data_IF_803057249609
#
_entry.id   IF_803057249609
#
_cell.length_a   1.000
_cell.length_b   1.000
_cell.length_c   1.000
_cell.angle_alpha   90.00
_cell.angle_beta   90.00
_cell.angle_gamma   90.00
#
_symmetry.space_group_name_H-M   'P 1'
#
loop_
_entity.id
_entity.type
_entity.pdbx_description
1 polymer ?
#
# COMPACT_ATOMS: atom_id res chain seq x y z
N UNK A 1 -20.71 4.80 2.83
CA UNK A 1 -20.40 5.35 1.36
C UNK A 1 -21.15 4.33 0.27
N UNK A 2 -20.90 4.53 -0.91
CA UNK A 2 -21.99 3.63 -2.37
C UNK A 2 -21.16 2.64 -2.17
N UNK A 3 -19.51 2.52 -2.27
CA UNK A 3 -18.84 1.06 -2.19
C UNK A 3 -18.58 0.46 -0.90
N UNK A 4 -19.57 0.64 0.18
CA UNK A 4 -19.41 -0.22 1.02
C UNK A 4 -18.19 -0.02 1.92
N UNK A 5 -17.76 0.90 1.91
CA UNK A 5 -16.17 1.25 2.37
C UNK A 5 -16.63 2.00 3.54
N UNK A 6 -15.87 1.44 4.96
CA UNK A 6 -16.49 2.36 6.15
C UNK A 6 -15.22 2.29 7.32
N UNK A 7 -14.80 3.47 7.90
CA UNK A 7 -14.28 3.40 8.90
C UNK A 7 -14.49 2.70 10.01
N UNK A 8 -15.52 1.91 10.08
CA UNK A 8 -16.44 1.07 11.41
C UNK A 8 -15.31 -0.96 10.92
N UNK A 9 -14.74 -0.68 10.16
CA UNK A 9 -14.60 -1.97 9.68
C UNK A 9 -13.22 -1.73 9.21
N UNK A 10 -12.02 -2.24 9.06
CA UNK A 10 -10.81 -1.39 9.01
C UNK A 10 -10.43 -2.98 7.93
N UNK A 11 -10.81 -3.74 7.70
CA UNK A 11 -10.29 -4.66 6.50
C UNK A 11 -11.65 -3.43 5.29
N UNK A 12 -12.34 -3.01 5.36
CA UNK A 12 -12.87 -1.97 4.36
C UNK A 12 -13.14 -0.61 4.48
N UNK A 13 -12.10 -0.77 4.85
CA UNK A 13 -11.38 1.21 5.43
C UNK A 13 -11.30 1.75 3.91
N UNK A 14 -11.78 3.07 3.88
CA UNK A 14 -11.85 3.95 2.97
C UNK A 14 -10.08 3.91 1.85
N UNK A 15 -10.38 3.91 1.11
CA UNK A 15 -8.68 3.83 0.34
C UNK A 15 -8.68 5.03 -1.14
N UNK A 16 -7.36 5.74 -0.92
CA UNK A 16 -6.72 6.85 -1.58
C UNK A 16 -6.00 6.62 -2.51
N UNK A 17 -5.85 6.81 -3.70
CA UNK A 17 -4.39 6.73 -4.82
C UNK A 17 -3.21 7.30 -3.78
N UNK A 18 -1.97 6.72 -4.31
CA UNK A 18 -1.11 7.67 -4.50
C UNK A 18 -0.85 8.43 -5.65
N UNK A 19 -0.81 10.11 -5.16
CA UNK A 19 -0.66 10.70 -5.62
C UNK A 19 0.77 11.61 -6.82
N UNK A 20 1.36 11.41 -5.44
CA UNK A 20 2.88 12.09 -5.71
C UNK A 20 3.73 10.66 -6.09
N UNK A 21 4.96 11.16 -6.91
CA UNK A 21 5.97 9.76 -6.98
C UNK A 21 7.52 10.28 -6.55
N UNK A 22 7.59 11.69 -6.01
CA UNK A 22 8.74 12.54 -5.62
C UNK A 22 8.55 12.79 -3.61
N UNK A 23 9.19 12.74 -3.62
CA UNK A 23 9.40 12.56 -2.07
C UNK A 23 10.62 12.53 -1.42
N UNK A 24 11.92 13.25 -2.10
CA UNK A 24 12.89 12.88 -2.34
C UNK A 24 13.91 14.78 -2.43
N UNK A 25 12.75 15.69 -3.25
CA UNK A 25 13.55 16.93 -3.61
C UNK A 25 13.00 17.30 -2.29
N UNK A 26 13.42 18.66 -2.31
CA UNK A 26 13.64 19.69 -1.09
C UNK A 26 12.81 20.57 -1.44
N UNK A 27 12.17 21.15 -2.83
CA UNK A 27 10.76 21.56 -3.36
C UNK A 27 10.13 20.64 -4.47
N UNK A 28 8.37 20.42 -4.31
CA UNK A 28 7.77 20.22 -5.37
C UNK A 28 7.39 20.76 -6.07
N UNK A 29 7.94 21.25 -7.45
CA UNK A 29 7.27 21.77 -8.27
C UNK A 29 5.48 20.70 -9.31
N UNK A 30 4.18 21.37 -8.60
CA UNK A 30 3.05 20.79 -8.68
C UNK A 30 2.59 20.76 -10.51
N UNK A 31 3.47 21.55 -11.23
CA UNK A 31 3.49 21.96 -12.56
C UNK A 31 4.23 20.71 -13.26
N UNK A 32 5.38 19.98 -13.00
CA UNK A 32 5.85 19.15 -13.21
C UNK A 32 5.37 17.56 -13.34
N UNK A 33 4.46 16.99 -14.44
CA UNK A 33 3.87 15.95 -14.35
C UNK A 33 4.79 14.80 -14.13
N UNK A 34 6.09 14.61 -14.35
CA UNK A 34 6.65 13.38 -13.26
C UNK A 34 6.79 13.63 -11.76
N UNK A 35 6.22 14.38 -11.71
CA UNK A 35 6.00 14.35 -10.06
C UNK A 35 4.60 13.69 -9.27
N UNK A 36 3.85 13.48 -10.69
CA UNK A 36 3.02 12.96 -10.46
C UNK A 36 2.71 11.37 -10.94
N UNK A 37 1.86 10.22 -10.23
CA UNK A 37 1.46 9.01 -10.08
C UNK A 37 0.73 8.92 -11.52
N UNK A 38 1.12 7.79 -12.25
CA UNK A 38 0.18 7.53 -13.48
C UNK A 38 -1.25 6.94 -12.77
N UNK A 39 -2.38 7.39 -13.03
CA UNK A 39 -3.27 7.24 -12.31
C UNK A 39 -4.33 6.13 -12.98
N UNK A 40 -3.66 6.04 -14.43
CA UNK A 40 -4.51 4.61 -15.17
C UNK A 40 -3.69 3.70 -14.90
N UNK A 41 -2.83 3.53 -14.26
CA UNK A 41 -1.99 2.07 -13.75
C UNK A 41 -2.29 1.69 -12.28
N UNK A 42 -2.13 0.13 -12.20
CA UNK A 42 -2.27 -0.36 -10.37
C UNK A 42 -0.76 0.26 -10.14
N UNK A 43 -0.38 -0.37 -8.56
CA UNK A 43 0.62 0.24 -8.03
C UNK A 43 1.84 -1.27 -8.51
N UNK A 44 1.52 -2.17 -8.65
CA UNK A 44 2.01 -3.20 -9.31
C UNK A 44 2.58 -3.27 -10.87
N UNK A 45 1.78 -2.45 -10.95
CA UNK A 45 2.39 -1.87 -12.70
C UNK A 45 3.03 -0.64 -12.73
N UNK A 46 3.54 0.42 -11.92
CA UNK A 46 4.44 1.39 -12.48
C UNK A 46 5.81 0.82 -12.32
N UNK A 47 6.11 0.08 -11.82
CA UNK A 47 7.61 -0.47 -11.90
C UNK A 47 7.81 -1.49 -13.10
N UNK A 48 8.46 -1.43 -14.58
CA UNK A 48 8.48 -2.03 -15.22
C UNK A 48 8.89 -3.59 -15.44
N UNK A 49 9.80 -3.51 -14.43
CA UNK A 49 10.89 -4.66 -13.90
C UNK A 49 9.88 -5.18 -12.87
N UNK A 50 8.92 -5.14 -12.33
CA UNK A 50 7.87 -5.71 -11.42
C UNK A 50 6.62 -5.77 -11.93
N UNK A 51 6.22 -5.21 -12.86
CA UNK A 51 5.11 -5.46 -13.98
C UNK A 51 5.04 -6.46 -14.63
N UNK A 52 6.66 -7.08 -15.42
CA UNK A 52 6.97 -8.40 -15.79
C UNK A 52 6.75 -9.35 -14.98
N UNK A 53 7.49 -9.39 -13.62
CA UNK A 53 7.22 -10.42 -12.88
C UNK A 53 5.90 -10.76 -12.42
N UNK A 54 5.22 -9.89 -12.71
CA UNK A 54 3.87 -10.13 -12.07
C UNK A 54 3.10 -10.70 -13.39
N UNK A 55 3.14 -9.88 -14.31
CA UNK A 55 2.86 -10.91 -16.01
C UNK A 55 3.40 -12.26 -15.87
N UNK A 56 4.50 -12.54 -16.10
CA UNK A 56 4.74 -13.59 -16.17
C UNK A 56 4.22 -14.85 -14.68
N UNK A 57 4.33 -14.40 -14.06
CA UNK A 57 3.55 -15.16 -12.89
C UNK A 57 2.35 -15.13 -12.90
N UNK A 58 1.94 -14.17 -13.69
CA UNK A 58 -0.38 -14.87 -14.16
C UNK A 58 -0.20 -16.10 -15.02
N UNK A 59 0.92 -15.56 -16.27
CA UNK A 59 0.97 -16.24 -17.89
C UNK A 59 1.19 -17.82 -17.42
N UNK A 60 2.43 -17.94 -16.21
CA UNK A 60 2.86 -19.48 -15.92
C UNK A 60 2.51 -20.00 -14.75
N UNK A 61 0.71 -19.56 -14.64
CA UNK A 61 0.11 -19.96 -13.43
C UNK A 61 -0.45 -22.04 -13.48
N UNK A 62 0.14 -22.37 -12.97
CA UNK A 62 -0.09 -24.14 -12.98
C UNK A 62 -0.91 -24.65 -11.70
N UNK A 63 -2.05 -24.04 -11.15
CA UNK A 63 -2.71 -24.60 -10.24
C UNK A 63 -4.59 -24.68 -10.65
N UNK A 64 -4.93 -25.69 -10.60
CA UNK A 64 -6.13 -26.01 -11.28
C UNK A 64 -7.49 -25.47 -9.64
N UNK A 65 -7.46 -25.55 -8.91
CA UNK A 65 -8.40 -24.95 -7.46
C UNK A 65 -8.33 -23.42 -7.28
N UNK A 66 -7.11 -22.96 -8.04
CA UNK A 66 -7.23 -21.10 -7.40
C UNK A 66 -6.59 -20.46 -9.21
N UNK A 67 -7.70 -19.66 -9.24
CA UNK A 67 -7.94 -18.95 -10.46
C UNK A 67 -6.27 -17.66 -10.47
N UNK A 68 -5.70 -17.42 -11.72
CA UNK A 68 -4.43 -16.82 -11.93
C UNK A 68 -4.56 -15.55 -11.06
N UNK A 69 -3.14 -14.93 -10.33
CA UNK A 69 -3.84 -13.39 -10.25
C UNK A 69 -2.03 -12.60 -10.07
N UNK A 70 -2.06 -11.44 -10.12
CA UNK A 70 -1.26 -10.57 -9.81
C UNK A 70 -0.32 -10.61 -9.24
N UNK A 71 -0.97 -10.32 -8.02
CA UNK A 71 -0.86 -9.86 -6.90
C UNK A 71 -1.16 -10.89 -5.68
N UNK A 72 -0.28 -11.40 -5.01
CA UNK A 72 -0.76 -11.95 -3.68
C UNK A 72 -1.02 -11.60 -2.71
N UNK A 73 -1.20 -10.07 -2.58
CA UNK A 73 -1.12 -9.05 -1.65
C UNK A 73 -2.28 -8.04 -1.97
N UNK A 74 -3.31 -7.48 -0.91
CA UNK A 74 -4.58 -6.67 -1.47
C UNK A 74 -3.79 -5.50 -0.63
N UNK A 75 -4.56 -3.96 -1.88
CA UNK A 75 -3.95 -2.96 -1.20
C UNK A 75 -4.59 -2.20 -0.46
N UNK A 76 -4.95 -2.95 0.14
CA UNK A 76 -5.76 -2.92 1.57
C UNK A 76 -6.68 -3.58 2.61
N UNK A 77 -5.75 -3.91 3.37
CA UNK A 77 -6.05 -4.56 4.85
C UNK A 77 -5.73 -3.98 6.42
N UNK A 78 -6.63 -4.35 7.12
CA UNK A 78 -6.63 -3.96 8.40
C UNK A 78 -4.86 -3.95 8.94
N UNK A 79 -4.34 -4.36 8.91
CA UNK A 79 -2.57 -3.99 9.16
C UNK A 79 -2.25 -3.02 8.00
N UNK A 80 -2.37 -2.91 7.20
CA UNK A 80 -2.39 -1.56 6.84
C UNK A 80 -2.24 -0.34 7.05
N UNK A 81 -4.03 -0.54 7.38
CA UNK A 81 -5.11 0.47 8.38
C UNK A 81 -4.17 1.00 9.50
N UNK A 82 -4.10 -0.03 10.22
CA UNK A 82 -2.98 -0.14 11.58
C UNK A 82 -1.66 0.26 11.62
N UNK A 83 -1.59 -0.04 10.48
CA UNK A 83 0.11 0.24 10.17
C UNK A 83 1.06 1.75 9.72
N UNK A 84 -0.64 2.50 9.59
CA UNK A 84 -0.35 3.49 9.17
C UNK A 84 -1.15 4.75 9.76
N UNK A 85 -1.66 3.99 11.26
CA UNK A 85 -2.54 5.49 11.79
C UNK A 85 -1.66 4.39 13.48
N UNK A 86 -0.56 3.97 13.27
CA UNK A 86 0.06 3.53 14.63
C UNK A 86 0.17 4.54 15.92
N UNK A 87 0.25 6.17 15.24
CA UNK A 87 0.61 7.10 16.22
C UNK A 87 -0.53 7.90 16.41
N UNK A 88 -2.02 6.87 16.45
CA UNK A 88 -3.14 7.85 16.74
C UNK A 88 -4.18 6.68 17.55
N UNK A 89 -4.29 7.09 18.91
CA UNK A 89 -5.37 6.22 19.42
C UNK A 89 -6.83 6.59 18.76
N UNK A 90 -7.89 5.15 18.55
CA UNK A 90 -7.47 3.75 19.58
C UNK A 90 -6.53 2.76 18.48
N UNK A 91 -6.16 3.37 17.19
CA UNK A 91 -5.47 2.60 16.50
C UNK A 91 -3.60 1.78 17.12
N UNK A 92 -3.05 2.79 18.29
CA UNK A 92 -1.91 2.47 18.74
C UNK A 92 -2.41 0.63 19.06
N UNK A 93 -3.43 1.24 20.29
CA UNK A 93 -3.90 0.24 21.21
C UNK A 93 -4.52 -1.37 20.44
N UNK A 94 -5.13 -1.46 19.35
CA UNK A 94 -5.11 -2.06 18.39
C UNK A 94 -4.44 -2.98 17.37
N UNK A 95 -3.55 -1.71 17.48
CA UNK A 95 -2.24 -2.29 16.54
C UNK A 95 -1.16 -3.21 17.38
N UNK A 96 -0.84 -2.95 18.73
CA UNK A 96 -0.69 -3.53 19.99
C UNK A 96 -1.14 -4.67 19.93
N UNK A 97 -2.46 -4.85 20.36
CA UNK A 97 -3.65 -6.08 20.83
C UNK A 97 -2.85 -7.66 19.49
N UNK A 98 -3.18 -6.50 17.97
CA UNK A 98 -3.01 -7.54 17.10
C UNK A 98 -1.41 -7.89 17.15
N UNK A 99 -0.67 -7.63 17.76
CA UNK A 99 1.24 -7.62 17.96
C UNK A 99 1.45 -8.68 19.11
N UNK A 100 0.73 -9.09 20.09
CA UNK A 100 1.30 -9.63 21.12
C UNK A 100 1.49 -8.53 22.23
N UNK A 101 0.87 -7.43 22.30
CA UNK A 101 1.09 -6.35 23.26
C UNK A 101 1.84 -5.78 22.75
N UNK A 102 2.99 -5.67 21.59
CA UNK A 102 4.43 -5.12 21.19
C UNK A 102 4.22 -4.31 20.03
N UNK A 103 4.99 -3.24 19.75
CA UNK A 103 5.05 -2.87 18.79
C UNK A 103 5.92 -3.57 17.85
N UNK A 104 5.97 -3.68 16.28
CA UNK A 104 6.63 -4.49 15.60
C UNK A 104 8.23 -3.74 15.29
N UNK A 105 9.25 -4.53 14.95
CA UNK A 105 10.07 -4.40 14.10
C UNK A 105 10.27 -3.13 13.61
N UNK A 106 11.28 -1.93 14.14
CA UNK A 106 11.61 -0.76 14.22
C UNK A 106 11.37 -0.51 12.57
N UNK A 107 12.08 -1.43 11.68
CA UNK A 107 12.18 -1.44 10.38
C UNK A 107 11.31 -1.76 9.64
N UNK A 108 9.95 -2.33 10.01
CA UNK A 108 8.55 -3.05 9.44
C UNK A 108 7.47 -1.52 10.01
N UNK A 109 7.99 -1.30 10.91
CA UNK A 109 6.81 -0.01 11.40
C UNK A 109 6.87 1.16 10.34
N UNK A 110 5.75 1.74 10.76
CA UNK A 110 5.88 3.57 9.26
C UNK A 110 6.39 4.60 10.26
N UNK A 111 7.36 4.98 9.25
CA UNK A 111 8.83 5.84 10.07
C UNK A 111 8.86 6.77 8.60
N UNK A 112 8.74 6.48 7.58
CA UNK A 112 8.92 7.64 6.39
C UNK A 112 7.68 7.53 4.96
N UNK A 113 7.18 8.50 4.83
CA UNK A 113 7.00 8.67 3.00
C UNK A 113 7.01 8.07 2.25
N UNK A 114 8.60 8.46 2.10
CA UNK A 114 9.88 8.32 0.96
C UNK A 114 9.82 6.67 0.90
N UNK A 115 10.13 6.27 2.46
CA UNK A 115 10.28 4.61 2.19
C UNK A 115 9.14 4.29 2.33
N UNK A 116 7.97 4.03 2.69
CA UNK A 116 6.87 3.55 2.35
C UNK A 116 6.37 3.84 0.45
N UNK A 117 6.65 4.98 0.24
CA UNK A 117 6.62 5.07 -1.27
C UNK A 117 7.85 3.57 -2.12
N UNK A 118 8.79 4.24 -1.48
CA UNK A 118 10.05 3.29 -2.31
C UNK A 118 9.63 2.06 -2.41
N UNK A 119 9.21 1.56 -1.16
CA UNK A 119 8.84 0.28 -0.72
C UNK A 119 7.93 -0.60 -1.90
N UNK A 120 6.69 0.30 -1.74
CA UNK A 120 5.60 0.05 -2.52
C UNK A 120 5.94 0.02 -3.76
N UNK A 121 7.22 0.45 -4.33
CA UNK A 121 7.54 0.33 -6.12
C UNK A 121 8.52 -0.77 -6.35
N UNK A 122 9.16 -1.56 -5.19
CA UNK A 122 10.33 -2.22 -5.18
C UNK A 122 9.72 -4.07 -4.86
N UNK A 123 8.69 -3.72 -3.33
CA UNK A 123 8.78 -4.92 -2.66
C UNK A 123 7.41 -6.27 -3.29
N UNK A 124 7.71 -6.96 -3.88
CA UNK A 124 6.75 -8.13 -4.48
C UNK A 124 5.85 -8.36 -3.88
N UNK A 125 5.76 -7.97 -2.85
CA UNK A 125 4.61 -8.35 -1.84
C UNK A 125 4.13 -6.73 -0.71
N UNK A 126 4.38 -5.74 -1.48
CA UNK A 126 4.22 -4.40 -0.72
C UNK A 126 3.01 -3.90 -2.37
N UNK A 127 1.92 -3.97 -2.51
CA UNK A 127 0.81 -3.11 -3.41
C UNK A 127 0.30 -1.90 -2.88
N UNK A 128 0.87 -1.75 -1.53
CA UNK A 128 0.10 -0.56 -0.51
C UNK A 128 -0.75 0.38 -1.25
N UNK A 129 -1.50 1.36 -0.82
CA UNK A 129 -1.82 2.47 -1.54
C UNK A 129 -2.06 3.30 0.11
N UNK A 130 -1.90 4.53 -0.29
CA UNK A 130 -2.39 5.43 0.91
C UNK A 130 -3.39 5.51 1.38
N UNK A 131 -3.47 5.62 3.06
CA UNK A 131 -4.48 6.06 3.94
C UNK A 131 -4.25 7.37 3.78
N UNK A 132 -5.72 8.39 3.70
CA UNK A 132 -6.02 9.59 4.20
C UNK A 132 -6.12 10.02 5.22
N UNK A 133 -5.55 10.65 6.02
CA UNK A 133 -6.64 11.05 7.73
C UNK A 133 -7.21 12.32 6.91
N UNK A 134 -8.66 11.51 7.71
CA UNK A 134 -9.75 13.08 7.56
C UNK A 134 -10.22 13.54 9.08
#
# INVERSE_FOLDING_TARGET
TIAGRTYNDLNQYPVFPWVLTNYESEELDLTLPGNFRDLSKPIGALNPKRAVFYAERYETWENDHTPPYHYNTHYSTSTCTLAWLVRIEPFTTFFLNANDGKFDHPDRTFSSVARSWRNSQRDTSDVKVRKIFS
#
